data_IF_788862606465
#
_entry.id   IF_788862606465
#
_cell.length_a   1.000
_cell.length_b   1.000
_cell.length_c   1.000
_cell.angle_alpha   90.00
_cell.angle_beta   90.00
_cell.angle_gamma   90.00
#
_symmetry.space_group_name_H-M   'P 1'
#
loop_
_entity.id
_entity.type
_entity.pdbx_description
1 polymer ?
#
# COMPACT_ATOMS: atom_id res chain seq x y z
N UNK A 1 5.05 2.57 -7.61
CA UNK A 1 4.35 3.27 -6.84
C UNK A 1 3.17 3.09 -6.41
N UNK A 2 3.00 3.63 -5.06
CA UNK A 2 1.88 3.41 -3.98
C UNK A 2 0.92 4.58 -3.94
N UNK A 3 -0.19 3.83 -4.09
CA UNK A 3 -1.45 5.36 -3.94
C UNK A 3 -1.44 5.49 -2.44
N UNK A 4 -1.47 6.25 -1.83
CA UNK A 4 -1.66 7.16 -0.53
C UNK A 4 -2.32 7.84 -0.33
N UNK A 5 -3.34 8.79 -0.79
CA UNK A 5 -4.37 9.88 -0.98
C UNK A 5 -5.55 9.56 0.34
N UNK A 6 -5.20 8.29 0.65
CA UNK A 6 -6.77 7.81 1.56
C UNK A 6 -6.07 7.32 2.39
N UNK A 7 -4.83 7.46 2.82
CA UNK A 7 -4.03 6.28 3.55
C UNK A 7 -3.56 5.36 2.78
N UNK A 8 -2.57 4.36 3.42
CA UNK A 8 -1.99 3.04 2.79
C UNK A 8 -2.88 2.24 3.45
N UNK A 9 -3.88 0.82 2.80
CA UNK A 9 -4.47 -0.21 3.18
C UNK A 9 -4.47 -1.20 2.39
N UNK A 10 -4.21 -1.09 0.85
CA UNK A 10 -4.28 -1.77 -0.31
C UNK A 10 -2.80 -1.29 -1.09
N UNK A 11 -2.75 -2.31 -1.88
CA UNK A 11 -1.42 -2.20 -3.13
C UNK A 11 -2.30 -3.56 -4.45
N UNK A 12 -2.19 -2.83 -5.43
CA UNK A 12 -1.84 -3.68 -6.33
C UNK A 12 -1.16 -4.03 -7.21
N UNK A 13 -0.72 -4.72 -7.68
CA UNK A 13 0.47 -5.64 -7.93
C UNK A 13 -0.40 -6.92 -9.13
N UNK A 14 -0.17 -6.62 -10.46
CA UNK A 14 0.08 -7.60 -11.26
C UNK A 14 -1.48 -7.98 -11.37
N UNK A 15 -2.36 -6.92 -11.12
CA UNK A 15 -3.63 -7.47 -11.16
C UNK A 15 -3.98 -7.97 -9.76
N UNK A 16 -3.22 -8.20 -8.64
CA UNK A 16 -3.62 -9.20 -7.55
C UNK A 16 -3.72 -7.86 -6.83
N UNK A 17 -4.59 -7.98 -5.70
CA UNK A 17 -4.93 -7.40 -4.62
C UNK A 17 -3.73 -7.44 -3.25
N UNK A 18 -3.19 -6.73 -2.70
CA UNK A 18 -2.57 -6.88 -1.38
C UNK A 18 -2.76 -6.27 -0.74
N UNK A 19 -3.37 -6.64 0.98
CA UNK A 19 -3.74 -5.89 1.90
C UNK A 19 -2.23 -5.39 3.09
N UNK A 20 -2.34 -4.11 3.48
CA UNK A 20 -0.87 -3.60 4.32
C UNK A 20 -1.20 -4.52 5.25
N UNK A 21 -0.24 -5.08 5.97
CA UNK A 21 0.17 -5.74 7.27
C UNK A 21 0.26 -4.73 8.26
N UNK A 22 -1.00 -5.13 8.92
CA UNK A 22 -0.96 -3.92 10.17
C UNK A 22 -2.16 -3.08 10.32
N UNK A 23 -2.72 -3.46 8.96
CA UNK A 23 -3.63 -2.56 8.50
C UNK A 23 -3.67 -1.03 7.91
N UNK A 24 -4.88 -0.46 8.07
CA UNK A 24 -4.67 1.29 7.22
C UNK A 24 -3.20 2.13 8.43
N UNK A 25 -2.85 2.88 7.34
CA UNK A 25 -1.85 3.49 7.55
C UNK A 25 -2.11 5.22 7.27
N UNK A 26 -2.38 5.76 8.12
CA UNK A 26 -2.77 7.23 7.72
C UNK A 26 -2.40 8.12 8.88
N UNK A 27 -2.67 9.46 8.83
CA UNK A 27 -2.39 10.52 9.78
C UNK A 27 -3.21 10.80 11.20
N UNK A 28 -4.68 9.86 10.83
CA UNK A 28 -6.25 9.86 11.21
C UNK A 28 -7.00 10.21 10.94
N UNK A 29 -7.11 10.90 9.19
CA UNK A 29 -7.65 12.13 8.78
C UNK A 29 -8.18 11.18 7.42
N UNK A 30 -7.67 10.23 7.11
CA UNK A 30 -7.48 9.39 5.62
C UNK A 30 -7.06 10.06 4.51
N UNK A 31 -5.41 10.37 5.46
CA UNK A 31 -4.16 10.68 4.75
C UNK A 31 -3.15 9.92 4.68
N UNK A 32 -2.37 10.34 4.06
CA UNK A 32 -0.57 9.42 4.25
C UNK A 32 -0.29 10.13 5.11
N UNK A 33 0.36 9.41 6.26
CA UNK A 33 1.13 10.18 7.38
C UNK A 33 2.24 11.50 6.90
N UNK A 34 3.15 12.73 8.16
CA UNK A 34 3.63 13.57 7.40
C UNK A 34 5.16 12.37 6.85
N UNK A 35 5.76 12.76 5.88
CA UNK A 35 7.03 11.85 4.86
C UNK A 35 6.90 11.28 3.40
N UNK A 36 5.34 10.91 3.61
CA UNK A 36 4.77 10.84 2.57
C UNK A 36 4.38 11.90 1.74
N UNK A 37 4.32 11.45 0.49
CA UNK A 37 3.46 11.90 -0.79
C UNK A 37 2.40 11.74 -0.59
N UNK A 38 1.51 12.84 -1.84
CA UNK A 38 -0.19 12.67 -2.24
C UNK A 38 -0.42 12.94 -3.27
N UNK A 39 -0.94 12.15 -4.18
CA UNK A 39 -1.54 11.40 -3.81
C UNK A 39 -1.00 9.76 -3.90
N UNK A 40 0.30 9.73 -4.47
CA UNK A 40 1.06 8.61 -4.49
C UNK A 40 2.70 8.48 -4.42
N UNK A 41 2.75 7.52 -3.62
CA UNK A 41 4.47 7.34 -3.43
C UNK A 41 5.07 6.95 -4.29
N UNK A 42 6.52 7.42 -5.01
CA UNK A 42 7.45 6.84 -5.91
C UNK A 42 8.07 5.39 -5.25
N UNK A 43 8.33 4.89 -5.84
CA UNK A 43 9.02 3.56 -5.02
C UNK A 43 8.92 2.22 -5.75
N UNK A 44 9.59 1.12 -5.22
CA UNK A 44 9.50 0.12 -5.75
C UNK A 44 8.96 -0.94 -5.06
N UNK A 45 8.15 -1.81 -5.22
CA UNK A 45 7.63 -2.87 -4.76
C UNK A 45 8.02 -4.66 -5.43
N UNK A 46 8.73 -5.20 -4.22
CA UNK A 46 9.63 -6.60 -4.47
C UNK A 46 8.37 -7.63 -4.04
N UNK A 47 8.51 -8.02 -5.04
CA UNK A 47 7.62 -9.59 -4.13
C UNK A 47 8.70 -11.04 -3.75
N UNK A 48 8.47 -10.98 -2.37
CA UNK A 48 9.60 -12.15 -1.54
C UNK A 48 9.35 -13.20 -1.13
N UNK A 49 7.67 -13.57 -1.26
CA UNK A 49 7.22 -14.47 -1.38
C UNK A 49 5.84 -14.73 -2.18
N UNK A 50 5.48 -16.08 -2.62
CA UNK A 50 4.34 -16.40 -3.15
C UNK A 50 3.08 -15.33 -2.83
N UNK A 51 2.89 -15.22 -1.86
CA UNK A 51 1.61 -14.13 -1.17
C UNK A 51 2.21 -12.65 -0.75
N UNK A 52 3.15 -12.57 -0.32
CA UNK A 52 3.90 -11.40 0.53
C UNK A 52 4.92 -10.43 -0.94
N UNK A 53 4.87 -9.29 -0.66
CA UNK A 53 5.27 -7.98 -1.11
C UNK A 53 5.62 -7.02 -0.57
N UNK A 54 7.15 -6.09 -0.31
CA UNK A 54 7.52 -5.23 0.03
C UNK A 54 7.47 -4.14 -0.50
N UNK A 55 6.87 -3.02 -0.27
CA UNK A 55 7.24 -1.61 -0.51
C UNK A 55 8.58 -1.00 -0.38
N UNK A 56 9.29 0.03 -0.20
CA UNK A 56 10.34 0.24 0.02
C UNK A 56 10.22 1.91 -1.21
N UNK A 57 11.17 2.96 0.03
CA UNK A 57 11.91 4.08 -1.05
C UNK A 57 12.79 4.91 -0.60
N UNK A 58 13.38 5.88 -1.67
CA UNK A 58 14.36 6.26 -1.13
C UNK A 58 14.06 7.49 0.29
N UNK A 59 13.16 7.80 0.60
CA UNK A 59 12.43 8.43 2.09
C UNK A 59 12.90 7.70 3.03
N UNK A 60 12.99 6.14 3.26
CA UNK A 60 13.16 5.39 3.91
C UNK A 60 12.05 4.27 4.27
N UNK A 61 11.04 4.76 3.71
CA UNK A 61 9.74 3.54 4.32
C UNK A 61 9.45 2.63 3.55
N UNK A 62 9.42 1.86 4.21
CA UNK A 62 9.07 0.24 4.53
C UNK A 62 7.48 -0.40 4.82
N UNK A 63 6.99 -0.89 3.75
CA UNK A 63 5.60 -1.20 3.85
C UNK A 63 5.56 -3.11 3.33
N UNK A 64 4.70 -3.85 4.28
CA UNK A 64 4.68 -5.25 3.63
C UNK A 64 3.22 -5.22 3.90
N UNK A 65 2.79 -5.52 2.61
CA UNK A 65 1.79 -6.68 1.78
C UNK A 65 1.58 -7.97 2.18
N UNK A 66 0.14 -8.76 2.18
CA UNK A 66 0.10 -9.87 2.14
C UNK A 66 -1.55 -9.86 0.99
N UNK A 67 -0.87 -10.92 0.21
CA UNK A 67 -1.96 -11.13 -0.42
C UNK A 67 -3.48 -11.09 -0.04
N UNK A 68 -4.27 -10.77 -0.66
CA UNK A 68 -5.92 -10.67 -0.23
C UNK A 68 -6.57 -11.70 -1.04
N UNK A 69 -6.41 -13.43 -0.59
CA UNK A 69 -7.05 -14.40 -1.75
C UNK A 69 -8.24 -13.82 -2.15
N UNK A 70 -8.47 -13.73 -3.66
CA UNK A 70 -9.68 -13.96 -4.25
C UNK A 70 -10.19 -12.65 -4.37
N UNK A 71 -9.44 -11.41 -3.96
CA UNK A 71 -9.93 -10.07 -3.99
C UNK A 71 -9.65 -9.37 -5.81
N UNK A 72 -11.38 -8.72 -5.46
CA UNK A 72 -11.17 -8.24 -7.19
C UNK A 72 -10.92 -6.65 -7.40
N UNK A 73 -11.42 -5.91 -5.81
CA UNK A 73 -11.27 -4.68 -6.34
C UNK A 73 -10.58 -4.60 -4.85
N UNK A 74 -10.59 -2.71 -4.53
CA UNK A 74 -9.48 -2.52 -3.65
C UNK A 74 -10.30 -2.72 -2.26
N UNK A 75 -10.06 -2.28 -0.60
CA UNK A 75 -10.74 -2.67 0.40
C UNK A 75 -11.41 -1.85 0.63
N UNK A 76 -11.18 -0.10 0.80
CA UNK A 76 -12.46 0.64 0.17
C UNK A 76 -11.70 1.80 -1.04
N UNK A 77 -12.52 2.04 -1.47
CA UNK A 77 -12.77 2.90 -2.81
C UNK A 77 -12.83 4.67 -1.91
N UNK A 78 -11.93 5.21 -2.23
CA UNK A 78 -12.00 6.92 -2.28
C UNK A 78 -11.54 7.63 -3.54
N UNK A 79 -12.86 8.12 -3.46
CA UNK A 79 -12.45 9.10 -4.89
C UNK A 79 -11.55 10.48 -4.09
#
# INVERSE_FOLDING_TARGET
MLITHCGIDDLQLEGQWYERVGGLLDDGSRNPPDGWDNPEQEGTVTRVDETTVVFTDDAGHSEEFVLREGATEPKDSCD
#
